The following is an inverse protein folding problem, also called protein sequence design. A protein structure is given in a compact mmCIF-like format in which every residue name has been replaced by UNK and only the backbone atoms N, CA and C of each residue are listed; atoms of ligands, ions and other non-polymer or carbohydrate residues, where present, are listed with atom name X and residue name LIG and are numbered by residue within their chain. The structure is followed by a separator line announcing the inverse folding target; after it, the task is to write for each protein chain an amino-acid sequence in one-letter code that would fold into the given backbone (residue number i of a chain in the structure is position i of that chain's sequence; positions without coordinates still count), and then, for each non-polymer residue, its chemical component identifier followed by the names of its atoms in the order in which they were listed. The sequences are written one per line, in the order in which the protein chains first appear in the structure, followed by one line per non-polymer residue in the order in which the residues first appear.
data_IF_308932513516
#
_entry.id   IF_308932513516
#
_cell.length_a   1.000
_cell.length_b   1.000
_cell.length_c   1.000
_cell.angle_alpha   90.00
_cell.angle_beta   90.00
_cell.angle_gamma   90.00
#
_symmetry.space_group_name_H-M   'P 1'
#
loop_
_entity.id
_entity.type
_entity.pdbx_description
1 polymer ?
#
# COMPACT_ATOMS: atom_id res chain seq x y z
N UNK A 1 -9.31 14.26 -21.69
CA UNK A 1 -7.78 13.11 -22.16
C UNK A 1 -7.26 14.22 -23.41
N UNK A 2 -5.78 14.44 -23.19
CA UNK A 2 -5.20 14.77 -24.73
C UNK A 2 -5.32 13.68 -26.06
N UNK A 3 -5.04 14.29 -26.94
CA UNK A 3 -5.08 13.30 -28.04
C UNK A 3 -3.85 12.01 -27.95
N UNK A 4 -2.74 12.79 -27.53
CA UNK A 4 -1.59 11.85 -28.03
C UNK A 4 -1.70 10.66 -26.11
N UNK A 5 -2.54 10.86 -25.65
CA UNK A 5 -2.92 9.72 -24.47
C UNK A 5 -3.92 8.66 -24.82
N UNK A 6 -4.86 9.64 -25.75
CA UNK A 6 -5.98 8.60 -26.72
C UNK A 6 -5.19 7.39 -27.98
N UNK A 7 -3.98 8.39 -28.52
CA UNK A 7 -3.86 7.11 -29.53
C UNK A 7 -2.81 6.24 -29.04
N UNK A 8 -2.28 6.78 -28.00
CA UNK A 8 -1.57 5.60 -26.77
C UNK A 8 -2.42 4.14 -26.68
N UNK A 9 -3.65 4.90 -25.91
CA UNK A 9 -4.43 3.88 -25.40
C UNK A 9 -4.83 3.10 -26.82
N UNK A 10 -5.20 3.21 -27.74
CA UNK A 10 -5.66 2.97 -28.72
C UNK A 10 -4.48 1.82 -29.12
N UNK A 11 -3.09 2.32 -29.27
CA UNK A 11 -2.61 1.41 -29.92
C UNK A 11 -2.01 0.37 -28.73
N UNK A 12 -1.72 0.63 -28.01
CA UNK A 12 -1.52 -0.95 -26.33
C UNK A 12 -2.77 -1.75 -26.52
N UNK A 13 -3.72 -1.17 -26.82
CA UNK A 13 -4.98 -1.80 -26.17
C UNK A 13 -5.48 -2.36 -27.78
N UNK A 14 -4.71 -1.84 -28.88
CA UNK A 14 -5.35 -2.64 -30.20
C UNK A 14 -6.54 -2.36 -30.29
N UNK A 15 -6.79 -1.54 -29.76
CA UNK A 15 -8.56 -0.90 -30.17
C UNK A 15 -8.47 0.03 -31.39
N UNK A 16 -10.17 0.15 -31.49
CA UNK A 16 -10.35 1.24 -32.97
C UNK A 16 -10.74 2.56 -33.08
N UNK A 17 -11.66 2.29 -31.69
CA UNK A 17 -12.16 3.90 -30.65
C UNK A 17 -11.99 3.10 -29.38
N UNK A 18 -11.95 4.85 -28.76
CA UNK A 18 -12.22 4.79 -27.06
C UNK A 18 -13.66 6.10 -26.84
N UNK A 19 -14.20 5.73 -25.66
CA UNK A 19 -14.81 6.22 -24.89
C UNK A 19 -14.54 7.15 -23.50
N UNK A 20 -14.38 7.97 -23.33
CA UNK A 20 -13.89 8.02 -22.26
C UNK A 20 -15.56 7.93 -21.04
N UNK A 21 -15.20 6.89 -19.73
CA UNK A 21 -16.40 6.60 -19.32
C UNK A 21 -16.23 7.28 -17.99
N UNK A 22 -16.88 7.03 -16.92
CA UNK A 22 -17.13 7.57 -15.67
C UNK A 22 -15.82 7.70 -14.97
N UNK A 23 -15.68 8.64 -14.33
CA UNK A 23 -14.71 9.16 -13.02
C UNK A 23 -14.89 8.59 -12.09
N UNK A 24 -13.77 7.43 -11.71
CA UNK A 24 -13.59 6.75 -10.44
C UNK A 24 -13.47 7.25 -9.59
N UNK A 25 -12.14 8.04 -9.32
CA UNK A 25 -11.82 8.93 -7.85
C UNK A 25 -11.40 9.80 -9.16
N UNK A 26 -11.56 11.40 -7.80
CA UNK A 26 -10.39 12.42 -8.29
C UNK A 26 -8.91 12.10 -6.95
N UNK A 27 -7.90 12.38 -7.79
CA UNK A 27 -7.28 12.26 -6.74
C UNK A 27 -6.49 13.19 -5.78
N UNK A 28 -6.41 13.16 -4.51
CA UNK A 28 -6.12 13.84 -3.62
C UNK A 28 -5.21 15.22 -4.21
N UNK A 29 -5.79 16.36 -3.46
CA UNK A 29 -5.24 17.94 -3.59
C UNK A 29 -5.32 18.51 -5.48
N UNK A 30 -6.06 17.56 -6.26
CA UNK A 30 -6.08 18.05 -7.60
C UNK A 30 -4.97 17.79 -8.66
N UNK A 31 -4.73 16.29 -8.20
CA UNK A 31 -3.44 15.95 -8.68
C UNK A 31 -3.88 15.24 -10.03
N UNK A 32 -5.25 15.00 -10.22
CA UNK A 32 -5.68 14.21 -11.15
C UNK A 32 -6.46 13.46 -10.99
N UNK A 33 -6.65 12.10 -11.61
CA UNK A 33 -8.16 11.28 -11.83
C UNK A 33 -7.60 9.52 -12.12
N UNK A 34 -8.86 8.80 -11.89
CA UNK A 34 -8.95 7.91 -12.51
C UNK A 34 -9.62 7.66 -13.08
N UNK A 35 -10.03 6.87 -14.27
CA UNK A 35 -11.19 6.93 -15.10
C UNK A 35 -11.15 5.84 -15.81
N UNK A 36 -12.60 5.51 -16.03
CA UNK A 36 -12.76 4.13 -16.69
C UNK A 36 -12.72 4.38 -18.63
N UNK A 37 -11.85 3.78 -19.15
CA UNK A 37 -12.12 4.27 -20.34
C UNK A 37 -12.94 3.12 -21.32
N UNK A 38 -13.85 3.39 -22.35
CA UNK A 38 -13.80 2.23 -23.18
C UNK A 38 -13.32 2.01 -24.39
N UNK A 39 -13.10 0.32 -24.53
CA UNK A 39 -12.92 0.79 -26.01
C UNK A 39 -13.83 -0.41 -26.58
N UNK A 40 -13.12 -0.11 -28.16
CA UNK A 40 -14.04 -0.54 -29.10
C UNK A 40 -13.06 -0.93 -30.43
N UNK A 41 -13.66 -2.13 -30.79
CA UNK A 41 -13.09 -3.13 -31.58
C UNK A 41 -11.66 -3.64 -31.69
N UNK A 42 -11.74 -3.96 -30.01
CA UNK A 42 -10.43 -5.04 -29.54
C UNK A 42 -11.40 -6.27 -28.38
N UNK A 43 -10.50 -6.87 -27.65
CA UNK A 43 -10.80 -7.97 -26.57
C UNK A 43 -11.34 -7.33 -25.60
N UNK A 44 -10.51 -5.74 -24.99
CA UNK A 44 -10.81 -5.85 -24.09
C UNK A 44 -12.28 -4.50 -24.07
N UNK A 45 -13.08 -4.62 -23.03
CA UNK A 45 -14.36 -3.68 -23.75
C UNK A 45 -13.79 -2.37 -22.46
N UNK A 46 -13.40 -2.47 -21.95
CA UNK A 46 -12.78 -0.97 -21.08
C UNK A 46 -11.11 -1.62 -20.30
N UNK A 47 -10.63 -0.39 -20.15
CA UNK A 47 -9.26 -0.25 -19.48
C UNK A 47 -9.54 1.12 -18.30
N UNK A 48 -9.12 1.09 -17.17
CA UNK A 48 -8.54 1.99 -16.02
C UNK A 48 -7.21 2.88 -16.24
N UNK A 49 -7.74 4.27 -16.65
CA UNK A 49 -6.57 5.05 -16.65
C UNK A 49 -6.32 6.19 -15.41
N UNK A 50 -5.15 6.10 -14.62
CA UNK A 50 -5.08 7.25 -14.17
C UNK A 50 -4.03 7.74 -14.70
N UNK A 51 -4.46 9.44 -15.07
CA UNK A 51 -3.80 10.39 -15.36
C UNK A 51 -3.95 11.40 -13.72
N UNK A 52 -2.60 11.55 -13.99
CA UNK A 52 -2.08 12.62 -12.92
C UNK A 52 -1.18 13.55 -13.17
N UNK A 53 -1.32 14.61 -13.09
CA UNK A 53 -1.29 16.01 -13.40
C UNK A 53 -0.26 16.88 -12.37
N UNK A 54 1.20 17.07 -12.24
CA UNK A 54 1.64 17.76 -11.38
C UNK A 54 1.17 19.68 -10.95
N UNK A 55 -0.15 19.92 -9.86
CA UNK A 55 -0.47 21.36 -9.83
C UNK A 55 1.07 21.74 -9.54
N UNK A 56 0.80 23.01 -10.29
CA UNK A 56 2.18 24.42 -9.89
C UNK A 56 2.13 24.87 -8.17
N UNK A 57 0.50 25.18 -7.90
CA UNK A 57 -0.07 25.43 -6.63
C UNK A 57 -0.36 24.16 -6.10
N UNK A 58 -0.45 23.89 -4.79
CA UNK A 58 -1.16 22.08 -4.26
C UNK A 58 -2.13 22.73 -3.18
N UNK A 59 -3.11 22.76 -2.86
CA UNK A 59 -3.98 22.71 -1.36
C UNK A 59 -3.55 21.59 -0.92
N UNK A 60 -3.31 21.54 -0.01
CA UNK A 60 -3.95 20.38 1.24
C UNK A 60 -4.18 20.16 2.17
N UNK A 61 -5.51 19.56 1.72
CA UNK A 61 -7.27 19.77 3.10
C UNK A 61 -7.05 19.85 4.52
N UNK A 62 -5.93 19.03 5.13
CA UNK A 62 -5.13 19.58 6.83
C UNK A 62 -4.56 20.93 6.53
N UNK A 63 -3.99 21.80 5.55
CA UNK A 63 -3.75 22.92 5.46
C UNK A 63 -1.75 22.88 5.79
N UNK A 64 -1.47 21.31 5.61
CA UNK A 64 -0.31 20.99 5.35
C UNK A 64 0.59 21.16 4.20
N UNK A 65 0.11 22.73 3.37
CA UNK A 65 1.15 22.86 2.44
C UNK A 65 2.74 22.98 2.32
N UNK A 66 3.24 22.52 2.57
CA UNK A 66 5.23 22.35 2.89
C UNK A 66 5.24 21.79 1.65
N UNK A 67 6.39 22.33 1.29
CA UNK A 67 7.16 21.73 -0.38
C UNK A 67 7.42 20.26 -0.32
N UNK A 68 7.40 19.64 1.57
CA UNK A 68 7.71 18.18 1.71
C UNK A 68 6.58 17.51 1.41
N UNK A 69 5.31 17.73 1.79
CA UNK A 69 4.13 17.45 1.31
C UNK A 69 4.17 17.14 -0.22
N UNK A 70 4.08 18.18 -0.73
CA UNK A 70 3.97 18.14 -2.21
C UNK A 70 5.21 17.95 -2.88
N UNK A 71 6.47 17.76 -2.96
CA UNK A 71 7.37 16.51 -3.03
C UNK A 71 7.04 15.24 -2.69
N UNK A 72 6.49 14.86 -1.63
CA UNK A 72 6.55 13.20 -1.15
C UNK A 72 5.45 12.74 -2.49
N UNK A 73 4.28 13.35 -2.25
CA UNK A 73 3.18 13.58 -3.13
C UNK A 73 3.55 12.84 -4.81
N UNK A 74 4.50 14.16 -5.19
CA UNK A 74 5.30 13.75 -6.62
C UNK A 74 5.71 12.58 -6.74
N UNK A 75 7.03 12.62 -5.71
CA UNK A 75 7.34 11.08 -5.78
C UNK A 75 6.77 9.82 -5.07
N UNK A 76 5.49 9.60 -4.71
CA UNK A 76 4.68 9.14 -4.41
C UNK A 76 3.68 8.43 -5.88
N UNK A 77 3.71 9.54 -6.75
CA UNK A 77 3.36 8.73 -8.58
C UNK A 77 4.56 8.25 -9.10
N UNK A 78 5.45 9.13 -9.24
CA UNK A 78 6.57 8.50 -9.82
C UNK A 78 7.18 7.11 -9.37
N UNK A 79 7.06 6.77 -8.02
CA UNK A 79 7.04 5.23 -7.89
C UNK A 79 5.97 4.60 -7.78
N UNK A 80 4.92 4.69 -8.38
CA UNK A 80 3.68 4.07 -8.69
C UNK A 80 4.02 3.78 -10.19
N UNK A 81 4.13 4.39 -11.33
CA UNK A 81 4.70 4.60 -12.53
C UNK A 81 5.91 3.49 -12.77
N UNK A 82 6.51 3.75 -12.09
CA UNK A 82 8.10 2.77 -11.78
C UNK A 82 7.96 1.29 -11.41
N UNK A 83 6.85 0.93 -10.63
CA UNK A 83 6.24 0.02 -10.04
C UNK A 83 6.17 -0.77 -11.52
N UNK A 84 4.91 -0.18 -11.90
CA UNK A 84 4.00 -0.81 -13.32
C UNK A 84 5.16 -0.88 -14.49
N UNK A 85 6.37 -0.19 -14.70
CA UNK A 85 7.15 -0.52 -15.42
C UNK A 85 7.87 -1.53 -15.28
N UNK A 86 8.45 -1.53 -14.15
CA UNK A 86 9.50 -2.32 -14.02
C UNK A 86 9.29 -3.70 -12.79
N UNK A 87 7.93 -3.79 -12.23
CA UNK A 87 8.08 -4.82 -11.01
C UNK A 87 6.91 -5.51 -11.04
N UNK A 88 5.88 -4.90 -11.46
CA UNK A 88 3.94 -5.62 -11.76
C UNK A 88 4.56 -6.69 -12.26
N UNK A 89 3.91 -7.94 -11.36
CA UNK A 89 3.43 -8.90 -11.92
C UNK A 89 2.44 -10.01 -11.35
N UNK A 90 1.79 -10.90 -11.68
CA UNK A 90 0.80 -11.81 -11.57
C UNK A 90 0.96 -12.51 -10.80
N UNK A 91 2.56 -12.99 -10.47
CA UNK A 91 3.15 -14.20 -10.22
C UNK A 91 2.34 -14.35 -8.54
N UNK A 92 1.55 -15.16 -8.46
CA UNK A 92 0.86 -15.37 -6.85
C UNK A 92 0.49 -14.71 -6.44
N UNK A 93 0.52 -13.02 -6.70
CA UNK A 93 -0.60 -12.10 -6.32
C UNK A 93 -1.13 -11.41 -7.42
N UNK A 94 -2.43 -11.20 -7.26
CA UNK A 94 -2.98 -10.49 -8.66
C UNK A 94 -3.03 -8.97 -8.27
N UNK A 95 -2.68 -8.64 -9.41
CA UNK A 95 -2.90 -7.10 -9.53
C UNK A 95 -2.99 -6.66 -10.87
N UNK A 96 -3.56 -5.65 -11.45
CA UNK A 96 -4.06 -5.06 -12.78
C UNK A 96 -2.72 -5.30 -13.26
N UNK A 97 -2.70 -6.03 -14.82
CA UNK A 97 -2.20 -5.45 -15.93
C UNK A 97 -1.32 -4.18 -16.23
N UNK A 98 -0.71 -3.89 -15.98
CA UNK A 98 0.16 -2.53 -16.99
C UNK A 98 -0.19 -2.68 -18.29
N UNK A 99 -0.61 -1.69 -19.16
CA UNK A 99 -0.80 -2.08 -20.49
C UNK A 99 0.14 -0.98 -20.46
N UNK A 100 -0.02 0.65 -20.51
CA UNK A 100 1.02 1.38 -20.63
C UNK A 100 1.12 2.44 -19.13
N UNK A 101 2.42 2.79 -19.01
CA UNK A 101 2.77 3.62 -18.02
C UNK A 101 4.06 4.72 -18.42
N UNK A 102 3.54 5.70 -18.47
CA UNK A 102 4.52 6.97 -19.32
C UNK A 102 4.21 8.36 -18.19
N UNK A 103 5.67 8.91 -18.22
CA UNK A 103 5.72 10.29 -18.16
C UNK A 103 5.90 11.39 -19.41
N UNK A 104 5.37 12.54 -19.14
CA UNK A 104 5.14 13.47 -20.41
C UNK A 104 5.15 14.64 -19.39
N UNK A 105 6.46 15.52 -19.10
CA UNK A 105 6.71 16.08 -18.77
C UNK A 105 6.64 16.54 -16.92
N UNK A 106 5.67 17.50 -16.92
CA UNK A 106 4.43 17.94 -15.30
C UNK A 106 3.37 16.20 -15.37
N UNK A 107 3.34 15.64 -16.15
CA UNK A 107 2.28 14.73 -15.99
C UNK A 107 2.85 13.15 -16.00
N UNK A 108 1.80 12.58 -15.56
CA UNK A 108 2.03 10.65 -15.51
C UNK A 108 0.73 10.25 -16.05
N UNK A 109 0.98 8.92 -16.90
CA UNK A 109 -0.19 8.27 -17.52
C UNK A 109 -0.31 6.61 -17.17
N UNK A 110 -1.23 6.07 -16.44
CA UNK A 110 -0.79 4.79 -16.58
C UNK A 110 -2.00 4.32 -16.43
N UNK A 111 -1.87 3.04 -17.33
CA UNK A 111 -3.35 2.15 -18.31
C UNK A 111 -3.15 1.19 -17.89
N UNK A 112 -4.10 0.55 -17.02
CA UNK A 112 -4.24 -0.29 -16.09
C UNK A 112 -5.65 -1.40 -17.27
N UNK A 113 -5.48 -2.68 -16.91
CA UNK A 113 -7.10 -3.65 -16.79
C UNK A 113 -7.42 -2.96 -16.09
N UNK A 114 -8.92 -3.18 -16.07
CA UNK A 114 -9.92 -3.05 -15.55
C UNK A 114 -10.11 -4.37 -14.62
N UNK A 115 -10.49 -4.33 -13.40
CA UNK A 115 -10.44 -5.19 -12.79
C UNK A 115 -11.71 -5.67 -12.46
N UNK A 116 -12.77 -4.91 -12.42
CA UNK A 116 -14.24 -5.12 -12.58
C UNK A 116 -14.95 -6.13 -13.26
N UNK A 117 -13.90 -5.92 -14.86
CA UNK A 117 -14.63 -6.65 -15.96
C UNK A 117 -13.69 -8.55 -15.84
N UNK A 118 -12.62 -8.24 -15.28
CA UNK A 118 -12.24 -9.67 -15.29
C UNK A 118 -12.66 -10.04 -13.61
N UNK A 119 -13.75 -9.72 -13.11
CA UNK A 119 -14.38 -10.77 -11.98
C UNK A 119 -13.64 -10.03 -10.66
N UNK A 120 -13.22 -8.98 -10.52
CA UNK A 120 -12.71 -7.91 -8.93
C UNK A 120 -13.73 -6.94 -8.56
N UNK A 121 -14.97 -6.97 -8.67
CA UNK A 121 -15.58 -5.77 -9.01
C UNK A 121 -16.23 -5.64 -7.53
N UNK A 122 -15.68 -5.83 -6.53
CA UNK A 122 -16.75 -6.01 -5.13
C UNK A 122 -15.38 -5.24 -4.27
N UNK A 123 -16.32 -3.72 -3.65
CA UNK A 123 -15.20 -3.07 -3.16
C UNK A 123 -16.02 -3.29 -1.70
N UNK A 124 -15.37 -3.37 -0.33
CA UNK A 124 -15.81 -3.57 0.78
C UNK A 124 -15.45 -2.34 1.57
N UNK A 125 -15.92 -2.45 2.33
CA UNK A 125 -16.07 -1.17 3.71
C UNK A 125 -16.23 -1.88 5.04
N UNK A 126 -16.08 -3.13 5.12
CA UNK A 126 -15.40 -4.23 6.13
C UNK A 126 -15.33 -5.58 5.72
N UNK A 127 -14.53 -6.73 6.25
CA UNK A 127 -14.24 -8.00 5.95
C UNK A 127 -14.44 -9.03 6.77
N UNK A 128 -15.47 -9.60 6.33
CA UNK A 128 -15.37 -10.99 6.59
C UNK A 128 -13.84 -11.71 6.94
N UNK A 129 -13.85 -12.92 8.30
CA UNK A 129 -12.84 -13.90 8.48
C UNK A 129 -12.23 -14.39 6.80
N UNK A 130 -12.66 -14.53 5.95
CA UNK A 130 -12.38 -14.91 4.80
C UNK A 130 -11.71 -14.36 3.57
N UNK A 131 -12.41 -13.29 3.65
CA UNK A 131 -11.69 -11.75 2.91
C UNK A 131 -10.36 -11.58 3.82
N UNK A 132 -10.53 -11.59 4.59
CA UNK A 132 -9.04 -11.05 5.81
C UNK A 132 -8.23 -12.17 5.73
N UNK A 133 -8.90 -13.13 5.51
CA UNK A 133 -7.23 -14.73 5.20
C UNK A 133 -7.30 -13.77 3.64
N UNK A 134 -8.15 -13.56 2.83
CA UNK A 134 -7.42 -13.56 1.21
C UNK A 134 -6.73 -12.70 0.99
N UNK A 135 -6.81 -11.36 1.74
CA UNK A 135 -5.61 -10.10 1.55
C UNK A 135 -4.63 -10.76 2.27
N UNK A 136 -4.56 -10.91 3.48
CA UNK A 136 -3.64 -11.71 4.21
C UNK A 136 -2.16 -12.67 3.72
N UNK A 137 -3.44 -13.61 2.38
CA UNK A 137 -2.58 -14.28 1.80
C UNK A 137 -2.37 -13.99 0.21
N UNK A 138 -2.58 -12.83 0.04
CA UNK A 138 -2.25 -11.98 -1.30
C UNK A 138 -1.08 -11.13 -0.84
N UNK A 139 -0.70 -10.75 0.83
CA UNK A 139 0.55 -10.26 1.46
C UNK A 139 1.66 -10.92 1.54
N UNK A 140 0.91 -12.24 1.90
CA UNK A 140 1.79 -13.28 2.12
C UNK A 140 2.93 -13.70 0.76
N UNK A 141 1.85 -13.82 -0.07
CA UNK A 141 2.53 -14.08 -1.94
C UNK A 141 3.32 -13.01 -1.82
N UNK A 142 2.91 -12.30 -1.95
CA UNK A 142 3.58 -10.26 -2.62
C UNK A 142 4.98 -10.52 -1.60
N UNK A 143 5.32 -10.28 -0.59
CA UNK A 143 6.21 -10.58 0.53
C UNK A 143 6.81 -11.65 0.10
N UNK A 144 6.79 -12.68 -0.04
CA UNK A 144 7.57 -13.86 -0.51
C UNK A 144 8.19 -13.81 -1.63
N UNK A 145 7.66 -13.31 -2.90
CA UNK A 145 7.79 -13.06 -4.14
C UNK A 145 9.24 -11.90 -4.09
N UNK A 146 9.04 -11.19 -3.39
CA UNK A 146 9.99 -9.51 -3.42
C UNK A 146 10.58 -10.17 -2.10
N UNK A 147 10.88 -11.10 -1.52
CA UNK A 147 11.67 -11.32 -0.41
C UNK A 147 13.26 -11.20 -0.81
N UNK A 148 13.83 -10.06 -0.22
CA UNK A 148 15.43 -9.86 -0.39
C UNK A 148 15.52 -9.38 -1.59
N UNK A 149 14.32 -8.51 -1.90
CA UNK A 149 14.64 -7.68 -3.44
C UNK A 149 15.22 -6.27 -3.12
N UNK A 150 15.85 -6.04 -4.13
CA UNK A 150 16.19 -4.20 -3.82
C UNK A 150 15.06 -3.68 -4.13
N UNK A 151 14.56 -2.44 -3.70
CA UNK A 151 13.42 -1.43 -4.09
C UNK A 151 13.66 -0.34 -5.18
N UNK A 152 14.85 -0.61 -5.73
CA UNK A 152 15.51 -0.08 -7.12
C UNK A 152 14.25 0.95 -7.42
N UNK A 153 14.33 2.26 -7.08
CA UNK A 153 13.34 3.05 -8.63
C UNK A 153 12.49 3.61 -7.34
N UNK A 154 12.01 2.28 -6.14
CA UNK A 154 10.84 2.17 -5.20
C UNK A 154 10.89 3.22 -4.14
N UNK A 155 10.46 3.41 -3.21
CA UNK A 155 10.60 4.52 -1.88
C UNK A 155 11.32 3.55 -1.42
N UNK A 156 12.69 3.91 -0.77
CA UNK A 156 13.94 3.00 0.42
C UNK A 156 13.33 2.57 1.20
N UNK A 157 12.51 3.49 2.03
CA UNK A 157 11.66 2.47 2.61
C UNK A 157 10.00 2.85 2.83
N UNK A 158 9.23 1.87 2.35
CA UNK A 158 7.94 1.64 2.40
C UNK A 158 7.32 2.04 3.30
N UNK A 159 6.16 2.13 3.29
CA UNK A 159 5.21 3.04 3.52
C UNK A 159 4.66 4.79 3.47
N UNK A 160 3.55 4.67 3.66
CA UNK A 160 2.80 6.28 3.44
C UNK A 160 3.14 7.22 4.76
N UNK A 161 3.44 6.64 5.79
CA UNK A 161 3.35 6.90 7.52
C UNK A 161 5.33 6.67 7.69
N UNK A 162 6.03 6.68 6.81
CA UNK A 162 7.41 6.40 7.40
C UNK A 162 8.14 7.67 7.69
N UNK A 163 8.76 7.79 9.04
CA UNK A 163 9.08 8.54 10.03
C UNK A 163 9.85 9.57 9.29
N UNK A 164 10.55 9.57 8.21
CA UNK A 164 11.47 10.55 7.72
C UNK A 164 10.69 11.52 6.98
N UNK A 165 9.41 10.99 6.16
CA UNK A 165 8.43 11.41 5.12
C UNK A 165 7.34 11.96 6.00
N UNK A 166 7.40 12.53 7.40
CA UNK A 166 6.38 12.88 8.23
C UNK A 166 6.76 13.53 9.69
N UNK A 167 7.64 14.58 8.92
CA UNK A 167 7.85 15.13 10.47
C UNK A 167 7.37 16.06 10.86
N UNK A 168 6.37 16.29 10.29
CA UNK A 168 4.65 17.14 10.89
C UNK A 168 4.21 16.67 11.65
N UNK A 169 3.45 14.97 11.28
CA UNK A 169 2.76 14.63 12.11
C UNK A 169 3.84 14.31 13.63
N UNK A 170 5.04 13.95 13.41
CA UNK A 170 5.27 13.52 14.63
C UNK A 170 6.04 15.12 15.31
N UNK A 171 5.88 15.82 14.81
CA UNK A 171 6.25 17.42 15.59
C UNK A 171 4.55 17.80 16.23
N UNK A 172 3.80 17.39 15.77
CA UNK A 172 2.47 17.65 16.29
C UNK A 172 1.61 16.56 16.88
N UNK A 173 2.56 15.48 17.86
CA UNK A 173 2.30 14.05 17.96
C UNK A 173 2.38 15.06 20.34
N UNK A 174 1.52 14.48 20.58
CA UNK A 174 2.12 15.18 21.91
C UNK A 174 2.27 13.98 23.47
N UNK A 175 2.37 12.66 22.60
CA UNK A 175 3.29 11.49 23.51
C UNK A 175 4.75 11.74 23.02
N UNK A 176 5.19 12.52 24.34
CA UNK A 176 6.66 13.18 24.90
C UNK A 176 7.71 11.84 24.88
N UNK A 177 6.72 10.43 25.18
CA UNK A 177 7.24 9.40 25.38
C UNK A 177 7.61 8.30 24.16
N UNK A 178 6.56 8.33 23.48
CA UNK A 178 6.63 7.40 22.10
C UNK A 178 7.38 8.64 21.13
N UNK A 179 7.19 10.01 20.71
CA UNK A 179 8.01 10.91 20.07
C UNK A 179 9.43 10.66 20.35
N UNK A 180 9.97 10.33 22.00
CA UNK A 180 11.41 10.37 21.77
C UNK A 180 12.18 8.87 21.28
N UNK A 181 11.33 7.81 21.45
CA UNK A 181 11.50 6.44 21.27
C UNK A 181 10.98 6.29 19.17
N UNK A 182 10.54 7.58 19.11
CA UNK A 182 10.36 7.20 17.34
C UNK A 182 11.28 6.99 15.88
N UNK A 183 12.80 7.68 16.59
CA UNK A 183 13.78 6.87 15.67
C UNK A 183 14.71 5.82 15.54
N UNK A 184 14.56 5.17 17.26
CA UNK A 184 14.82 4.12 17.42
C UNK A 184 13.98 2.99 16.66
N UNK A 185 12.25 3.23 16.89
CA UNK A 185 11.25 2.15 16.71
C UNK A 185 12.05 2.00 14.96
N UNK A 186 11.55 3.60 14.25
CA UNK A 186 12.29 3.17 12.99
C UNK A 186 13.31 2.66 12.64
N UNK A 187 14.39 2.79 13.31
CA UNK A 187 15.78 1.91 13.25
C UNK A 187 15.49 0.90 13.14
N UNK A 188 15.03 0.27 14.15
CA UNK A 188 15.01 -1.23 14.39
C UNK A 188 14.16 -2.25 13.33
N UNK A 189 12.90 -1.24 13.22
CA UNK A 189 11.91 -1.49 11.75
C UNK A 189 13.16 -1.71 10.29
N UNK A 190 13.73 -0.99 10.07
CA UNK A 190 14.78 -0.78 9.15
C UNK A 190 16.13 -1.63 8.58
N UNK A 191 16.37 -2.10 10.30
CA UNK A 191 18.18 -2.84 10.31
C UNK A 191 17.35 -4.14 10.60
N UNK A 192 16.37 -4.56 10.34
CA UNK A 192 15.67 -5.74 10.53
C UNK A 192 16.28 -6.58 9.22
N UNK A 193 16.70 -7.93 9.77
CA UNK A 193 17.88 -9.07 8.65
C UNK A 193 16.98 -9.36 7.43
N UNK A 194 15.26 -9.81 7.97
CA UNK A 194 15.00 -10.09 6.53
C UNK A 194 13.82 -8.82 5.46
N UNK A 195 14.46 -8.48 4.76
CA UNK A 195 13.98 -7.35 4.07
C UNK A 195 12.32 -7.48 2.26
N UNK A 196 11.90 -7.13 2.73
CA UNK A 196 10.97 -7.39 1.32
C UNK A 196 10.38 -6.22 0.52
N UNK A 197 10.03 -6.23 -0.38
CA UNK A 197 8.97 -4.74 -0.77
C UNK A 197 7.86 -4.90 -0.02
N UNK A 198 7.08 -3.99 0.40
CA UNK A 198 5.68 -4.10 0.84
C UNK A 198 5.27 -2.96 -0.06
N UNK A 199 4.25 -3.15 0.24
CA UNK A 199 2.85 -2.47 -0.54
C UNK A 199 2.67 -0.72 0.05
N UNK A 200 2.56 -1.02 1.10
CA UNK A 200 3.57 0.25 2.30
C UNK A 200 2.09 1.08 2.07
N UNK A 201 0.48 0.90 1.80
CA UNK A 201 -0.73 1.20 1.82
C UNK A 201 -1.74 0.10 1.64
N UNK A 202 -1.30 -0.99 2.22
CA UNK A 202 -2.34 -2.17 2.45
C UNK A 202 -3.50 -1.97 3.31
N UNK A 203 -4.47 -0.81 3.09
CA UNK A 203 -5.74 -0.77 3.48
C UNK A 203 -6.93 -1.24 2.86
N UNK A 204 -7.87 -2.11 3.41
CA UNK A 204 -8.80 -2.59 2.80
C UNK A 204 -9.30 -1.75 1.62
N UNK A 205 -9.40 -0.36 1.72
CA UNK A 205 -9.65 0.49 0.52
C UNK A 205 -8.98 0.04 -1.04
N UNK A 206 -7.85 -0.71 -1.10
CA UNK A 206 -6.95 -1.05 -1.62
C UNK A 206 -6.66 -2.09 -2.49
N UNK A 207 -7.63 -3.29 -1.48
CA UNK A 207 -8.32 -4.20 -2.50
C UNK A 207 -9.57 -4.53 -3.28
N UNK A 208 -9.42 -5.18 -4.17
CA UNK A 208 -10.41 -5.27 -5.07
C UNK A 208 -10.48 -6.89 -5.14
N UNK A 209 -11.81 -7.25 -4.66
CA UNK A 209 -12.23 -8.73 -4.38
C UNK A 209 -13.44 -9.10 -5.66
N UNK A 210 -13.10 -10.89 -5.51
CA UNK A 210 -14.15 -11.52 -6.26
C UNK A 210 -15.94 -11.44 -5.88
N UNK A 211 -16.43 -11.76 -6.76
CA UNK A 211 -17.54 -12.22 -5.87
C UNK A 211 -17.57 -12.79 -5.11
N UNK A 212 -16.76 -13.97 -4.94
CA UNK A 212 -17.10 -15.10 -3.86
C UNK A 212 -16.25 -14.72 -3.01
N UNK A 213 -15.59 -13.55 -2.67
CA UNK A 213 -14.54 -12.74 -1.74
C UNK A 213 -13.26 -13.52 -1.31
N UNK A 214 -13.18 -14.88 -2.22
CA UNK A 214 -11.95 -15.57 -1.47
C UNK A 214 -10.35 -15.35 -2.58
N UNK A 215 -10.96 -14.32 -4.12
CA UNK A 215 -9.74 -13.77 -4.43
C UNK A 215 -9.97 -12.51 -4.48
N UNK A 216 -8.50 -11.80 -4.14
CA UNK A 216 -8.20 -10.64 -4.02
C UNK A 216 -6.98 -9.83 -4.71
N UNK A 217 -7.34 -8.89 -5.57
CA UNK A 217 -6.30 -8.13 -6.11
C UNK A 217 -5.99 -6.80 -5.76
N UNK A 218 -4.34 -6.22 -5.35
CA UNK A 218 -4.45 -5.06 -4.90
C UNK A 218 -3.77 -4.14 -6.55
N UNK A 219 -4.25 -2.65 -5.64
CA UNK A 219 -4.13 -1.60 -6.82
C UNK A 219 -3.44 -0.48 -5.94
N UNK A 220 -2.88 0.81 -6.35
CA UNK A 220 -2.62 1.48 -5.66
C UNK A 220 -1.05 1.44 -4.87
N UNK A 221 0.01 1.26 -5.87
CA UNK A 221 1.75 1.12 -5.15
C UNK A 221 2.06 2.22 -5.19
N UNK A 222 1.49 3.81 -4.62
CA UNK A 222 2.24 4.88 -4.46
C UNK A 222 3.47 4.74 -3.35
N UNK A 223 3.15 3.73 -2.54
CA UNK A 223 4.07 3.61 -0.92
C UNK A 223 4.71 2.56 -1.48
N UNK A 224 4.85 1.77 -2.35
CA UNK A 224 5.65 0.72 -2.36
C UNK A 224 7.02 0.52 -2.48
N UNK A 225 7.61 0.17 -1.72
CA UNK A 225 9.36 -0.19 -1.00
C UNK A 225 9.61 -0.93 -0.22
N UNK A 226 10.93 -1.00 0.51
CA UNK A 226 11.99 -1.82 0.99
C UNK A 226 11.25 -1.99 2.33
N UNK A 227 10.95 -2.94 3.24
CA UNK A 227 10.58 -3.12 4.58
C UNK A 227 9.89 -4.23 5.10
N UNK A 228 10.17 -4.02 6.18
CA UNK A 228 9.89 -5.59 6.80
C UNK A 228 8.22 -5.83 6.65
N UNK A 229 7.66 -6.77 6.35
CA UNK A 229 6.27 -7.23 5.81
C UNK A 229 5.21 -7.07 6.91
N UNK A 230 5.72 -7.29 8.05
CA UNK A 230 4.44 -6.60 9.08
C UNK A 230 4.32 -5.42 9.43
N UNK A 231 4.80 -3.96 8.55
CA UNK A 231 3.99 -3.09 7.80
C UNK A 231 2.95 -3.25 7.48
N UNK A 232 2.68 -3.65 6.50
CA UNK A 232 1.35 -4.19 5.41
C UNK A 232 0.61 -4.56 6.39
N UNK A 233 0.83 -5.98 7.26
CA UNK A 233 0.23 -6.99 7.84
C UNK A 233 -0.36 -6.23 9.04
N UNK A 234 0.17 -5.58 9.81
CA UNK A 234 -0.86 -4.00 10.74
C UNK A 234 -1.63 -3.80 10.50
N UNK A 235 -0.97 -2.93 9.34
CA UNK A 235 -2.26 -1.71 8.80
C UNK A 235 -3.20 -2.91 8.51
N UNK A 236 -3.39 -3.80 7.51
CA UNK A 236 -4.65 -4.57 7.29
C UNK A 236 -5.43 -4.85 8.20
N UNK A 237 -4.52 -5.75 9.55
CA UNK A 237 -5.29 -5.84 10.97
C UNK A 237 -6.10 -5.20 11.43
N UNK A 238 -5.43 -3.81 11.80
CA UNK A 238 -6.21 -2.73 11.75
C UNK A 238 -7.76 -2.37 11.11
N UNK A 239 -8.19 -3.55 10.60
CA UNK A 239 -9.60 -2.78 10.22
C UNK A 239 -10.75 -3.89 10.99
N UNK A 240 -10.16 -4.72 11.71
CA UNK A 240 -10.59 -5.70 12.79
C UNK A 240 -11.07 -4.49 13.39
N UNK A 241 -12.05 -4.86 14.25
CA UNK A 241 -13.12 -4.39 15.25
C UNK A 241 -11.94 -4.54 16.69
N UNK A 242 -12.23 -3.31 17.08
CA UNK A 242 -10.71 -3.84 18.64
C UNK A 242 -11.43 -4.85 19.18
N UNK A 243 -12.66 -5.07 19.90
CA UNK A 243 -12.53 -6.46 20.99
C UNK A 243 -12.41 -7.56 20.26
N UNK A 244 -11.98 -7.91 19.08
CA UNK A 244 -11.53 -8.65 18.60
C UNK A 244 -10.14 -9.06 18.48
N UNK A 245 -9.38 -7.92 18.13
CA UNK A 245 -7.65 -8.11 17.87
C UNK A 245 -7.35 -9.11 19.03
N UNK A 246 -7.65 -8.86 20.31
CA UNK A 246 -6.32 -9.49 20.99
C UNK A 246 -6.80 -11.38 20.84
N UNK A 247 -8.26 -11.67 20.20
CA UNK A 247 -8.67 -13.22 19.87
C UNK A 247 -7.89 -13.96 18.50
N UNK A 248 -8.46 -12.60 17.25
CA UNK A 248 -7.72 -12.76 15.91
C UNK A 248 -6.83 -12.80 15.50
N UNK A 249 -6.07 -11.67 16.07
CA UNK A 249 -4.40 -11.72 15.70
C UNK A 249 -3.67 -12.52 15.55
N UNK A 250 -3.49 -13.55 16.65
CA UNK A 250 -2.39 -14.71 16.78
C UNK A 250 -2.48 -15.82 15.52
N UNK A 251 -4.10 -15.68 15.30
CA UNK A 251 -4.33 -17.14 14.64
C UNK A 251 -4.41 -16.56 12.96
N UNK A 252 -4.19 -15.32 12.78
CA UNK A 252 -4.00 -14.45 11.28
C UNK A 252 -2.83 -14.44 11.47
N UNK A 253 -1.78 -14.26 12.21
CA UNK A 253 -0.50 -14.46 12.13
C UNK A 253 0.02 -16.15 11.49
N UNK A 254 -0.32 -16.61 12.01
CA UNK A 254 -0.09 -17.94 11.91
C UNK A 254 -0.83 -18.40 10.51
N UNK A 255 -1.85 -17.40 10.35
CA UNK A 255 -2.27 -18.05 8.52
C UNK A 255 -1.38 -17.66 7.92
N UNK A 256 -1.00 -16.20 8.09
CA UNK A 256 -0.08 -15.68 6.96
C UNK A 256 1.51 -16.10 6.89
N UNK A 257 1.81 -16.22 8.22
CA UNK A 257 3.31 -17.57 8.22
C UNK A 257 3.11 -18.59 7.31
N UNK A 258 1.90 -19.39 7.68
CA UNK A 258 1.77 -20.68 7.00
C UNK A 258 1.82 -20.14 5.13
N UNK A 259 1.38 -19.42 5.22
CA UNK A 259 1.35 -18.87 3.42
C UNK A 259 2.27 -18.13 2.75
N UNK A 260 3.04 -17.25 3.96
CA UNK A 260 4.46 -16.90 3.57
C UNK A 260 5.35 -17.65 3.19
N UNK A 261 5.67 -19.20 4.16
CA UNK A 261 6.12 -20.30 4.15
C UNK A 261 6.13 -20.97 2.92
N UNK A 262 4.58 -21.15 1.87
CA UNK A 262 4.62 -21.72 0.81
C UNK A 262 4.76 -21.00 -0.24
N UNK A 263 4.65 -19.34 -0.10
CA UNK A 263 5.16 -18.80 -1.03
C UNK A 263 6.69 -18.39 -1.30
N UNK A 264 7.69 -18.40 -0.68
CA UNK A 264 9.02 -18.19 -0.67
C UNK A 264 9.66 -19.31 -1.57
N UNK A 265 10.53 -18.88 -2.35
CA UNK A 265 10.79 -19.81 -2.95
C UNK A 265 12.19 -19.46 -2.96
N UNK A 266 12.94 -19.18 -2.04
CA UNK A 266 14.66 -18.31 -2.10
C UNK A 266 14.87 -19.37 -1.49
N UNK A 267 16.11 -19.46 -0.71
CA UNK A 267 16.91 -20.02 0.18
C UNK A 267 16.66 -19.69 1.49
N UNK A 268 16.16 -19.76 2.17
CA UNK A 268 16.24 -18.49 3.52
C UNK A 268 15.58 -19.80 4.95
N UNK A 269 16.59 -19.32 5.84
CA UNK A 269 16.38 -19.67 7.03
C UNK A 269 15.09 -19.04 7.47
N UNK A 270 13.57 -19.72 7.01
CA UNK A 270 12.67 -19.49 7.71
C UNK A 270 12.08 -19.26 8.81
N UNK A 271 12.49 -20.28 9.88
CA UNK A 271 12.64 -19.99 10.54
C UNK A 271 12.93 -18.60 12.03
N UNK A 272 14.33 -18.83 11.68
CA UNK A 272 15.07 -17.10 11.83
C UNK A 272 13.98 -16.01 11.26
N UNK A 273 13.45 -15.96 10.32
CA UNK A 273 12.46 -15.17 9.30
C UNK A 273 11.25 -14.75 9.79
N UNK A 274 10.47 -16.00 10.64
CA UNK A 274 9.65 -15.77 11.25
C UNK A 274 9.45 -15.22 12.36
N UNK A 275 10.46 -15.88 13.17
CA UNK A 275 11.03 -15.15 14.44
C UNK A 275 10.64 -13.97 14.56
N UNK A 276 11.75 -13.44 13.64
CA UNK A 276 11.92 -12.02 13.84
C UNK A 276 10.55 -11.17 13.40
N UNK A 277 10.61 -11.55 12.24
CA UNK A 277 9.20 -10.64 11.73
C UNK A 277 7.95 -10.93 12.82
N UNK A 278 7.54 -11.95 13.51
CA UNK A 278 6.88 -11.70 14.75
C UNK A 278 7.63 -10.91 15.83
N UNK A 279 8.19 -10.58 16.17
CA UNK A 279 9.10 -9.82 17.11
C UNK A 279 8.75 -8.15 16.56
N UNK A 280 9.06 -7.75 15.49
CA UNK A 280 8.87 -6.80 14.51
C UNK A 280 7.27 -6.49 14.53
N UNK A 281 6.46 -7.06 14.64
CA UNK A 281 4.97 -6.98 14.77
C UNK A 281 4.46 -5.68 15.84
N UNK A 282 4.57 -5.86 16.94
CA UNK A 282 4.69 -4.78 17.91
C UNK A 282 5.11 -3.45 17.67
N UNK A 283 6.76 -3.54 16.68
CA UNK A 283 6.94 -2.55 16.68
C UNK A 283 6.53 -1.45 15.25
N UNK A 284 6.33 -2.45 14.28
CA UNK A 284 5.21 -2.19 13.35
C UNK A 284 4.00 -1.57 13.57
N UNK A 285 3.12 -1.90 14.36
CA UNK A 285 2.01 -1.37 15.48
C UNK A 285 2.34 -0.35 15.98
N UNK A 286 3.02 -0.20 16.51
CA UNK A 286 3.89 1.36 17.45
C UNK A 286 4.15 2.49 16.34
N UNK A 287 4.54 1.75 15.49
CA UNK A 287 5.50 3.18 14.85
C UNK A 287 4.18 3.56 13.82
N UNK A 288 2.74 2.77 13.49
CA UNK A 288 1.41 3.37 12.77
C UNK A 288 1.27 4.02 13.66
N UNK A 289 0.95 3.33 15.01
CA UNK A 289 0.42 4.82 16.32
C UNK A 289 0.76 6.08 16.53
N UNK A 290 2.31 6.28 16.23
CA UNK A 290 2.90 7.41 16.59
C UNK A 290 2.23 7.69 15.26
N UNK A 291 2.34 7.69 13.90
CA UNK A 291 1.60 8.51 12.69
C UNK A 291 0.45 8.66 13.25
N UNK A 292 -0.57 7.86 13.70
CA UNK A 292 -1.71 8.41 14.02
C UNK A 292 -2.13 9.46 15.02
N UNK A 293 -1.40 9.41 16.17
CA UNK A 293 -1.25 10.29 17.34
C UNK A 293 -0.53 11.53 16.62
N UNK A 294 0.21 11.67 15.79
CA UNK A 294 0.04 12.96 15.00
C UNK A 294 -0.53 13.49 13.98
N UNK A 295 -1.09 13.00 12.83
CA UNK A 295 -2.06 13.06 11.79
C UNK A 295 -3.50 13.49 12.27
N UNK A 296 -3.82 12.57 13.30
CA UNK A 296 -5.53 12.34 13.62
C UNK A 296 -5.64 11.82 15.23
N UNK A 297 -5.38 12.72 16.01
CA UNK A 297 -5.18 11.67 17.73
C UNK A 297 -6.57 11.18 17.81
N UNK A 298 -7.66 11.98 17.13
CA UNK A 298 -8.56 10.81 17.35
C UNK A 298 -9.26 9.98 16.42
N UNK A 299 -8.63 9.48 15.98
CA UNK A 299 -8.54 8.22 15.03
C UNK A 299 -8.98 6.72 15.66
N UNK A 300 -10.36 6.30 15.47
CA UNK A 300 -10.81 4.96 15.64
C UNK A 300 -9.42 3.78 15.89
N UNK A 301 -9.10 3.77 15.58
CA UNK A 301 -7.46 2.65 15.63
C UNK A 301 -6.66 2.97 16.61
N UNK A 302 -7.07 4.15 17.58
CA UNK A 302 -6.31 4.36 18.64
C UNK A 302 -6.64 3.96 19.82
N UNK A 303 -6.53 2.40 20.04
CA UNK A 303 -7.99 1.94 21.16
C UNK A 303 -6.53 1.17 21.80
N UNK A 304 -7.59 0.76 22.50
CA UNK A 304 -6.52 0.04 23.89
C UNK A 304 -5.59 -1.03 23.28
N UNK A 305 -5.93 -1.68 22.25
CA UNK A 305 -4.86 -2.79 21.96
C UNK A 305 -3.28 -2.28 21.71
N UNK A 306 -4.17 -1.17 20.67
CA UNK A 306 -2.28 -0.13 20.01
C UNK A 306 -2.07 0.37 21.05
N UNK A 307 -2.56 1.08 22.33
CA UNK A 307 -1.62 1.38 23.80
C UNK A 307 -1.51 0.25 24.41
N UNK A 308 -1.75 -0.74 24.32
CA UNK A 308 -0.76 -1.87 25.16
C UNK A 308 0.15 -2.72 24.52
N UNK A 309 0.27 -2.31 22.83
CA UNK A 309 1.43 -2.88 22.37
C UNK A 309 2.61 -2.08 22.31
N UNK A 310 2.21 -0.35 22.38
CA UNK A 310 3.03 0.77 22.28
C UNK A 310 3.51 0.78 24.05
N UNK A 311 2.96 0.23 24.91
CA UNK A 311 3.67 0.01 26.06
C UNK A 311 4.74 -0.84 26.26
N UNK A 312 4.31 -1.93 25.57
CA UNK A 312 5.19 -3.32 25.79
C UNK A 312 6.32 -2.88 25.11
N UNK A 313 6.24 -2.36 23.68
CA UNK A 313 7.70 -2.17 22.82
C UNK A 313 8.37 -0.46 23.49
N UNK A 314 7.92 0.43 24.36
CA UNK A 314 8.42 1.08 25.20
C UNK A 314 9.36 0.72 26.44
N UNK A 315 8.70 -0.07 26.92
CA UNK A 315 9.39 -1.10 27.90
C UNK A 315 10.39 -2.30 27.26
N UNK A 316 10.23 -2.54 26.08
CA UNK A 316 11.67 -2.96 25.45
C UNK A 316 12.67 -2.70 25.39
N UNK A 317 12.28 -0.79 24.69
CA UNK A 317 13.39 0.32 24.66
C UNK A 317 13.98 0.63 25.80
N UNK A 318 14.09 0.77 27.03
CA UNK A 318 14.52 0.85 28.48
C UNK A 318 15.26 -0.10 28.72
N UNK A 319 15.11 -1.28 28.16
CA UNK A 319 16.27 -1.83 28.79
C UNK A 319 17.66 -2.30 27.73
#
# INVERSE_FOLDING_TARGET
MKQEYQDLILQECGAKALRVGDKIQTLWSGYGQIARVHLDGCDRPSVVVKHVMFPKEAEHPGGWNTDLSHMRKVRSYQVETHWYQNYSTNDGCRMPACLAACSYGDEQLIVLEDLDVVGFDQRRTSVRDAEMRACLSWLAHFHGLFLGVVPEGLWPVGTYWHLETRPDELNAMDDAQLKAAAGEIDRILNECRFKTIVHGDAKLANFCFSGSGQGVAAVDFQYVGGGCGMKDVVYLLEEIEEKQLEKKVPSLLDYYFTELRASVTKQVDFAALEKEWREMFAFAWTDFHRFLLGWMPGHRKINRYTKQLTKEVLRKLKR
#
